data_IF_836215689406
#
_entry.id   IF_836215689406
#
_cell.length_a   1.000
_cell.length_b   1.000
_cell.length_c   1.000
_cell.angle_alpha   90.00
_cell.angle_beta   90.00
_cell.angle_gamma   90.00
#
_symmetry.space_group_name_H-M   'P 1'
#
loop_
_entity.id
_entity.type
_entity.pdbx_description
1 polymer ?
#
# COMPACT_ATOMS: atom_id res chain seq x y z
N UNK A 1 -24.10 13.25 -20.88
CA UNK A 1 -23.71 12.40 -20.07
C UNK A 1 -22.11 12.14 -20.25
N UNK A 2 -20.87 12.26 -19.19
CA UNK A 2 -19.94 12.35 -18.86
C UNK A 2 -19.83 12.66 -17.62
N UNK A 3 -19.71 11.03 -16.74
CA UNK A 3 -19.80 10.94 -15.63
C UNK A 3 -18.15 10.85 -15.07
N UNK A 4 -17.19 11.99 -14.67
CA UNK A 4 -15.96 11.91 -13.76
C UNK A 4 -16.20 10.99 -12.48
N UNK A 5 -15.90 9.56 -12.82
CA UNK A 5 -15.74 8.61 -11.91
C UNK A 5 -14.32 9.73 -10.59
N UNK A 6 -14.33 10.00 -10.13
CA UNK A 6 -13.32 10.54 -8.71
C UNK A 6 -12.80 9.31 -8.98
N UNK A 7 -11.45 8.89 -9.37
CA UNK A 7 -10.16 8.18 -9.66
C UNK A 7 -9.86 8.67 -8.38
N UNK A 8 -10.23 7.59 -6.97
CA UNK A 8 -9.34 8.08 -5.87
C UNK A 8 -7.96 7.84 -5.90
N UNK A 9 -7.26 8.99 -5.73
CA UNK A 9 -5.48 8.84 -6.02
C UNK A 9 -5.48 7.81 -4.98
N UNK A 10 -5.06 6.71 -5.30
CA UNK A 10 -3.59 5.65 -4.58
C UNK A 10 -3.19 6.47 -4.47
N UNK A 11 -2.77 6.85 -2.71
CA UNK A 11 -1.27 7.77 -2.57
C UNK A 11 -0.10 7.01 -3.08
N UNK A 12 0.02 7.08 -3.51
CA UNK A 12 1.55 6.81 -4.04
C UNK A 12 2.30 6.97 -3.01
N UNK A 13 2.98 5.91 -2.67
CA UNK A 13 3.83 5.99 -1.07
C UNK A 13 5.55 6.08 -1.97
N UNK A 14 5.97 7.29 -1.23
CA UNK A 14 7.20 7.70 -2.05
C UNK A 14 7.90 7.01 -1.03
N UNK A 15 8.13 6.41 0.06
CA UNK A 15 8.61 5.19 0.89
C UNK A 15 9.18 4.10 0.31
N UNK A 16 8.24 3.96 -0.90
CA UNK A 16 8.51 2.59 -1.62
C UNK A 16 8.48 2.50 -2.98
N UNK A 17 9.61 2.85 -3.76
CA UNK A 17 9.57 2.65 -5.02
C UNK A 17 10.07 1.48 -5.66
N UNK A 18 9.24 1.37 -6.50
CA UNK A 18 9.60 0.21 -7.21
C UNK A 18 10.77 0.24 -7.37
N UNK A 19 11.53 -1.87 -7.46
CA UNK A 19 12.63 -2.19 -7.69
C UNK A 19 13.01 -2.73 -9.22
N UNK A 20 12.35 -2.16 -9.86
CA UNK A 20 12.89 -2.35 -11.39
C UNK A 20 13.21 -1.60 -12.03
N UNK A 21 12.15 -0.24 -11.83
CA UNK A 21 12.00 1.35 -12.54
C UNK A 21 12.17 2.21 -11.84
N UNK A 22 12.49 2.28 -10.71
CA UNK A 22 11.99 3.51 -9.80
C UNK A 22 11.00 4.48 -9.54
N UNK A 23 10.07 3.98 -9.90
CA UNK A 23 8.89 4.66 -10.01
C UNK A 23 8.16 4.49 -8.63
N UNK A 24 7.38 5.14 -8.31
CA UNK A 24 6.46 5.40 -7.01
C UNK A 24 5.75 4.41 -7.12
N UNK A 25 5.84 3.60 -6.06
CA UNK A 25 4.07 2.21 -6.03
C UNK A 25 3.30 2.76 -5.08
N UNK A 26 1.76 2.07 -5.76
CA UNK A 26 0.65 2.68 -4.78
C UNK A 26 0.34 1.03 -3.77
N UNK A 27 0.26 1.34 -2.79
CA UNK A 27 -0.66 0.60 -2.03
C UNK A 27 -1.86 -0.40 -2.63
N UNK A 28 -1.59 -1.51 -3.23
CA UNK A 28 -2.59 -2.27 -3.56
C UNK A 28 -3.77 -3.06 -3.47
N UNK A 29 -3.06 -3.81 -1.83
CA UNK A 29 -3.62 -4.48 -1.00
C UNK A 29 -3.31 -4.51 0.13
N UNK A 30 -3.78 -5.14 1.33
CA UNK A 30 -4.08 -5.27 2.75
C UNK A 30 -4.73 -6.18 3.31
N UNK A 31 -4.13 -7.07 3.68
CA UNK A 31 -4.34 -8.16 3.91
C UNK A 31 -3.32 -8.77 5.83
N UNK A 32 -5.01 -9.33 6.59
CA UNK A 32 -4.10 -9.74 7.74
C UNK A 32 -3.02 -10.79 7.68
N UNK A 33 -2.26 -10.59 8.69
CA UNK A 33 -0.70 -11.50 9.01
C UNK A 33 -1.58 -12.78 9.07
N UNK A 34 -1.23 -13.79 8.37
CA UNK A 34 -2.30 -15.20 8.46
C UNK A 34 -1.51 -15.73 10.10
N UNK A 35 -0.59 -15.70 10.73
CA UNK A 35 -0.21 -16.27 11.77
C UNK A 35 -0.36 -15.15 13.02
N UNK A 36 -0.46 -13.69 12.62
CA UNK A 36 0.14 -12.61 13.48
C UNK A 36 -0.51 -11.65 14.01
N UNK A 37 -1.97 -11.61 14.61
CA UNK A 37 -2.98 -10.46 14.84
C UNK A 37 -2.40 -8.97 15.04
N UNK A 38 -1.55 -9.12 15.21
CA UNK A 38 -0.81 -7.49 15.17
C UNK A 38 -0.02 -6.65 13.64
N UNK A 39 -0.24 -7.56 13.06
CA UNK A 39 0.35 -7.27 11.57
C UNK A 39 -0.28 -7.61 10.51
N UNK A 40 -0.25 -6.48 9.36
CA UNK A 40 -0.82 -6.31 8.31
C UNK A 40 0.02 -6.69 7.20
N UNK A 41 -0.31 -7.15 5.42
CA UNK A 41 0.46 -7.81 4.97
C UNK A 41 -0.07 -6.40 4.10
N UNK A 42 1.27 -5.73 3.87
CA UNK A 42 0.61 -4.77 2.45
C UNK A 42 1.25 -4.92 0.87
N UNK A 43 0.25 -5.11 0.19
CA UNK A 43 0.61 -5.60 -1.32
C UNK A 43 0.87 -4.05 -2.27
N UNK A 44 2.23 -3.79 -2.62
CA UNK A 44 2.40 -2.94 -3.06
C UNK A 44 2.40 -2.73 -4.62
N UNK A 45 2.18 -2.23 -5.77
CA UNK A 45 1.99 -2.28 -7.45
C UNK A 45 2.43 -1.33 -8.27
N UNK A 46 3.59 -1.28 -8.77
CA UNK A 46 3.82 -0.36 -10.02
C UNK A 46 2.87 -0.44 -10.74
N UNK A 47 2.53 0.56 -11.59
CA UNK A 47 1.60 1.19 -12.75
C UNK A 47 1.79 0.57 -14.00
N UNK A 48 3.51 0.72 -14.00
CA UNK A 48 4.21 0.07 -15.40
C UNK A 48 5.21 -1.30 -14.92
N UNK A 49 5.20 -2.23 -13.96
CA UNK A 49 5.70 -3.03 -14.06
C UNK A 49 4.70 -4.36 -12.92
N UNK A 50 3.89 -4.17 -12.86
CA UNK A 50 2.32 -4.37 -11.92
C UNK A 50 2.72 -4.79 -10.76
N UNK A 51 2.71 -6.26 -9.71
CA UNK A 51 3.08 -6.16 -8.34
C UNK A 51 4.67 -6.01 -8.51
N UNK A 52 5.02 -5.91 -7.28
CA UNK A 52 6.28 -5.66 -7.24
C UNK A 52 7.39 -6.28 -5.67
N UNK A 53 6.10 -5.72 -4.66
CA UNK A 53 6.32 -6.08 -3.01
C UNK A 53 5.67 -6.72 -2.40
N UNK A 54 5.83 -7.02 -1.56
CA UNK A 54 4.66 -7.29 -0.38
C UNK A 54 5.50 -7.33 1.13
N UNK A 55 5.03 -5.87 2.20
CA UNK A 55 5.55 -5.75 3.42
C UNK A 55 4.78 -6.29 4.63
N UNK A 56 5.38 -6.76 5.54
CA UNK A 56 4.88 -6.91 6.79
C UNK A 56 4.93 -5.76 7.78
N UNK A 57 3.85 -5.20 7.67
CA UNK A 57 3.89 -3.88 9.07
C UNK A 57 3.37 -4.47 9.91
N UNK A 58 3.83 -3.64 11.39
CA UNK A 58 2.70 -3.45 12.88
C UNK A 58 1.92 -2.74 12.51
N UNK A 59 0.26 -3.31 12.73
CA UNK A 59 -0.69 -2.96 12.43
C UNK A 59 -0.97 -2.21 13.92
N UNK A 60 -0.61 -0.31 13.85
CA UNK A 60 -0.70 0.48 15.33
C UNK A 60 -1.64 0.50 15.73
N UNK A 61 -2.05 0.39 16.92
CA UNK A 61 -3.21 0.19 17.88
C UNK A 61 -3.39 1.79 18.06
N UNK A 62 -5.09 1.34 17.81
CA UNK A 62 -5.56 2.83 18.09
C UNK A 62 -4.95 3.67 19.24
N UNK A 63 -4.41 3.56 20.47
CA UNK A 63 -3.61 4.01 21.19
C UNK A 63 -2.26 4.89 21.01
N UNK A 64 -1.68 3.97 19.97
CA UNK A 64 -0.57 4.89 19.60
C UNK A 64 -0.53 6.26 18.73
N UNK A 65 -1.63 6.46 18.18
CA UNK A 65 -1.72 7.97 17.83
C UNK A 65 -1.13 9.19 18.86
N UNK A 66 -0.01 9.14 19.02
CA UNK A 66 0.48 10.37 19.78
C UNK A 66 -0.69 11.75 19.21
N UNK A 67 -0.48 11.96 20.54
CA UNK A 67 -1.06 13.59 20.62
C UNK A 67 -0.22 14.87 20.40
#
# INVERSE_FOLDING_TARGET
MRRATAAKTKSADPRHPCPVCDTPTILAEVAPHPLHANFDVHGYLCERCGPVKCLVVLRVPPSCRVM
#
